data_IF_391176925047
#
_entry.id   IF_391176925047
#
_cell.length_a   1.000
_cell.length_b   1.000
_cell.length_c   1.000
_cell.angle_alpha   90.00
_cell.angle_beta   90.00
_cell.angle_gamma   90.00
#
_symmetry.space_group_name_H-M   'P 1'
#
loop_
_entity.id
_entity.type
_entity.pdbx_description
1 polymer ?
#
# COMPACT_ATOMS: atom_id res chain seq x y z
N UNK A 1 -11.47 -14.89 -6.49
CA UNK A 1 -11.65 -13.59 -7.38
C UNK A 1 -10.26 -13.98 -8.68
N UNK A 2 -11.11 -14.08 -9.31
CA UNK A 2 -10.78 -14.34 -10.82
C UNK A 2 -9.46 -13.58 -10.99
N UNK A 3 -8.31 -14.08 -11.78
CA UNK A 3 -7.12 -13.39 -11.97
C UNK A 3 -7.10 -12.01 -12.66
N UNK A 4 -6.57 -10.94 -12.36
CA UNK A 4 -6.86 -9.34 -13.21
C UNK A 4 -5.66 -9.26 -13.82
N UNK A 5 -6.21 -9.02 -14.89
CA UNK A 5 -5.16 -8.68 -16.24
C UNK A 5 -5.05 -7.10 -16.53
N UNK A 6 -3.87 -6.29 -16.44
CA UNK A 6 -3.70 -4.83 -16.36
C UNK A 6 -3.12 -5.17 -17.76
N UNK A 7 -3.01 -4.77 -19.14
CA UNK A 7 -2.53 -4.63 -20.21
C UNK A 7 -1.36 -5.93 -20.52
N UNK A 8 -0.22 -6.11 -20.24
CA UNK A 8 0.57 -7.55 -20.16
C UNK A 8 1.15 -8.27 -18.62
N UNK A 9 0.41 -7.39 -17.69
CA UNK A 9 0.69 -7.65 -16.23
C UNK A 9 -0.65 -8.77 -15.82
N UNK A 10 -0.25 -10.20 -15.77
CA UNK A 10 -1.39 -10.84 -14.91
C UNK A 10 -1.09 -10.69 -13.12
N UNK A 11 -2.20 -10.16 -12.78
CA UNK A 11 -2.13 -10.42 -12.07
C UNK A 11 -3.26 -11.45 -10.43
N UNK A 12 -2.45 -12.36 -9.82
CA UNK A 12 -3.32 -12.98 -9.79
C UNK A 12 -3.88 -12.86 -8.26
N UNK A 13 -4.96 -13.92 -7.70
CA UNK A 13 -5.82 -13.26 -6.65
C UNK A 13 -5.28 -12.54 -5.28
N UNK A 14 -4.04 -13.25 -5.23
CA UNK A 14 -3.20 -12.88 -3.91
C UNK A 14 -2.32 -11.81 -4.31
N UNK A 15 -2.15 -10.91 -5.13
CA UNK A 15 -1.58 -9.97 -5.17
C UNK A 15 -2.23 -8.60 -4.89
N UNK A 16 -3.59 -9.11 -5.67
CA UNK A 16 -4.31 -7.93 -5.38
C UNK A 16 -5.04 -7.45 -4.10
N UNK A 17 -5.34 -8.90 -3.31
CA UNK A 17 -5.46 -9.15 -1.84
C UNK A 17 -4.59 -7.76 -0.94
N UNK A 18 -3.12 -8.41 -1.57
CA UNK A 18 -1.61 -7.49 -0.60
C UNK A 18 -1.62 -6.24 -1.30
N UNK A 19 -2.10 -6.43 -2.46
CA UNK A 19 -2.30 -4.13 -2.51
C UNK A 19 -3.68 -3.60 -2.07
N UNK A 20 -4.77 -4.03 -2.02
CA UNK A 20 -5.81 -4.20 -1.15
C UNK A 20 -5.60 -3.70 0.38
N UNK A 21 -4.63 -4.96 0.59
CA UNK A 21 -3.90 -4.63 2.12
C UNK A 21 -3.24 -3.84 2.41
N UNK A 22 -2.37 -2.87 1.39
CA UNK A 22 -1.28 -2.16 1.75
C UNK A 22 -2.24 -0.79 1.73
N UNK A 23 -3.17 -0.40 0.84
CA UNK A 23 -3.83 0.15 0.57
C UNK A 23 -4.34 0.56 2.01
N UNK A 24 -5.07 -0.41 2.48
CA UNK A 24 -6.07 -0.07 3.70
C UNK A 24 -5.22 0.15 5.14
N UNK A 25 -3.95 -0.18 5.09
CA UNK A 25 -2.90 0.22 6.12
C UNK A 25 -2.33 1.21 6.00
N UNK A 26 -1.93 1.82 4.81
CA UNK A 26 -1.51 3.01 4.54
C UNK A 26 -3.05 4.33 4.66
N UNK A 27 -3.90 4.01 4.74
CA UNK A 27 -5.23 4.73 4.86
C UNK A 27 -5.41 4.98 6.87
N UNK A 28 -5.50 3.56 7.33
CA UNK A 28 -5.23 3.70 8.32
C UNK A 28 -3.88 4.69 9.38
N UNK A 29 -3.00 4.32 8.82
CA UNK A 29 -1.74 4.94 9.32
C UNK A 29 -1.48 6.69 8.57
N UNK A 30 -2.71 7.01 7.41
CA UNK A 30 -3.11 8.53 7.22
C UNK A 30 -4.00 8.58 7.85
N UNK A 31 -5.10 8.23 8.68
CA UNK A 31 -6.36 8.35 9.55
C UNK A 31 -5.92 8.81 10.72
N UNK A 32 -4.89 7.92 11.05
CA UNK A 32 -4.37 8.24 12.90
C UNK A 32 -3.05 9.19 12.78
N UNK A 33 -2.38 9.80 11.69
CA UNK A 33 -1.25 10.56 11.79
C UNK A 33 -2.16 11.85 11.81
N UNK A 34 -3.44 11.96 10.85
CA UNK A 34 -3.96 13.45 10.74
C UNK A 34 -4.56 13.20 12.39
N UNK A 35 -5.19 12.63 12.74
CA UNK A 35 -6.31 12.61 13.71
C UNK A 35 -5.20 13.37 15.09
N UNK A 36 -3.93 12.41 15.17
CA UNK A 36 -2.72 13.04 15.87
C UNK A 36 -2.69 14.13 15.91
N UNK A 37 -2.12 14.63 14.61
CA UNK A 37 -2.11 16.27 14.60
C UNK A 37 -3.15 17.36 14.93
N UNK A 38 -4.28 16.78 14.45
CA UNK A 38 -5.81 17.56 15.40
C UNK A 38 -5.75 17.37 16.59
N UNK A 39 -5.61 16.57 17.31
CA UNK A 39 -5.68 16.63 19.03
C UNK A 39 -4.51 17.24 19.56
N UNK A 40 -3.11 17.37 18.56
CA UNK A 40 -1.65 17.46 19.15
C UNK A 40 -1.59 19.29 18.86
N UNK A 41 -2.78 19.86 18.00
CA UNK A 41 -2.10 21.47 17.76
C UNK A 41 -0.48 21.36 16.52
N UNK A 42 0.05 20.00 16.26
CA UNK A 42 1.06 19.99 15.80
C UNK A 42 1.11 19.77 14.32
N UNK A 43 1.55 20.72 14.14
CA UNK A 43 1.81 20.69 11.99
C UNK A 43 2.02 19.21 11.96
N UNK A 44 1.61 18.81 10.83
CA UNK A 44 2.15 17.23 9.89
C UNK A 44 3.43 17.52 9.29
N UNK A 45 4.33 16.57 9.91
CA UNK A 45 5.06 16.48 9.04
C UNK A 45 5.58 15.19 8.03
N UNK A 46 5.14 15.99 6.69
CA UNK A 46 4.93 15.29 5.42
C UNK A 46 5.92 14.18 5.44
N UNK A 47 7.58 14.64 5.83
CA UNK A 47 8.45 13.90 5.29
C UNK A 47 8.66 12.25 5.95
N UNK A 48 8.21 12.69 7.92
CA UNK A 48 7.73 11.46 8.50
C UNK A 48 6.41 10.81 7.65
N UNK A 49 5.42 11.37 7.87
CA UNK A 49 4.45 10.31 6.70
C UNK A 49 4.51 9.64 5.84
N UNK A 50 4.96 10.14 4.76
CA UNK A 50 5.80 9.82 3.31
C UNK A 50 6.99 8.89 3.55
N UNK A 51 7.80 8.72 5.10
CA UNK A 51 8.53 7.42 5.14
C UNK A 51 8.02 6.65 5.53
N UNK A 52 7.17 6.74 6.21
CA UNK A 52 6.15 6.02 7.08
C UNK A 52 5.12 5.10 5.80
N UNK A 53 4.63 5.31 5.35
CA UNK A 53 3.87 4.93 3.74
C UNK A 53 4.53 4.32 3.11
N UNK A 54 6.09 4.67 2.45
CA UNK A 54 6.99 3.46 1.89
C UNK A 54 7.49 2.40 2.37
N UNK A 55 7.42 2.47 3.70
CA UNK A 55 7.79 1.27 4.75
C UNK A 55 6.86 0.46 4.78
N UNK A 56 5.59 0.71 4.39
CA UNK A 56 4.52 -0.78 4.56
C UNK A 56 4.63 -1.34 3.35
N UNK A 57 4.91 -0.62 2.30
CA UNK A 57 5.27 -1.30 1.33
C UNK A 57 6.45 -2.37 0.91
N UNK A 58 7.55 -2.55 1.87
CA UNK A 58 9.12 -2.91 1.92
C UNK A 58 8.54 -4.45 2.17
N UNK A 59 7.41 -4.85 3.12
CA UNK A 59 7.83 -6.18 2.93
C UNK A 59 6.62 -7.12 2.24
N UNK A 60 5.44 -6.39 1.56
CA UNK A 60 4.47 -6.29 0.61
C UNK A 60 5.12 -6.58 -0.73
N UNK A 61 5.96 -5.71 -1.60
CA UNK A 61 6.42 -5.59 -2.88
C UNK A 61 7.12 -7.01 -3.08
N UNK A 62 8.20 -7.30 -2.08
CA UNK A 62 8.40 -8.89 -2.71
C UNK A 62 7.58 -9.82 -2.87
N UNK A 63 6.45 -9.69 -2.47
CA UNK A 63 5.49 -11.00 -2.59
C UNK A 63 4.27 -10.34 -3.61
N UNK A 64 3.93 -9.30 -4.13
CA UNK A 64 3.53 -9.43 -5.04
C UNK A 64 3.94 -8.81 -6.06
N UNK A 65 5.79 -8.71 -6.23
CA UNK A 65 6.28 -9.07 -7.12
C UNK A 65 6.33 -10.59 -7.73
N UNK A 66 6.29 -11.38 -6.51
CA UNK A 66 5.80 -13.47 -7.45
C UNK A 66 4.79 -12.99 -7.77
N UNK A 67 4.02 -12.64 -7.22
CA UNK A 67 2.46 -12.93 -7.85
C UNK A 67 2.37 -12.36 -9.02
N UNK A 68 3.07 -11.81 -9.60
CA UNK A 68 2.79 -11.01 -10.54
C UNK A 68 3.10 -11.35 -12.23
N UNK A 69 2.67 -11.98 -13.07
CA UNK A 69 3.34 -12.64 -14.14
C UNK A 69 3.18 -11.71 -15.53
N UNK A 70 3.98 -11.62 -16.70
CA UNK A 70 4.02 -10.72 -17.76
C UNK A 70 3.71 -11.58 -18.63
N UNK A 71 2.56 -11.68 -19.37
CA UNK A 71 2.36 -12.43 -20.56
C UNK A 71 2.75 -12.33 -21.57
N UNK A 72 3.23 -12.89 -22.40
CA UNK A 72 3.88 -12.99 -23.38
C UNK A 72 3.18 -12.18 -24.79
#
# INVERSE_FOLDING_TARGET
MREVKVGKLLFKAKAIQLIVLAFFIDGVILGGFIASSILGDKNINIFLLMILLIITWVPLFSTISKNVEELP
#
